data_IF_188697271289
#
_entry.id   IF_188697271289
#
_cell.length_a   1.000
_cell.length_b   1.000
_cell.length_c   1.000
_cell.angle_alpha   90.00
_cell.angle_beta   90.00
_cell.angle_gamma   90.00
#
_symmetry.space_group_name_H-M   'P 1'
#
loop_
_entity.id
_entity.type
_entity.pdbx_description
1 polymer ?
#
# COMPACT_ATOMS: atom_id res chain seq x y z
N UNK A 1 2.11 30.32 8.58
CA UNK A 1 0.94 30.26 8.06
C UNK A 1 -0.74 29.82 9.13
N UNK A 2 -1.68 30.37 9.33
CA UNK A 2 -2.53 29.52 9.62
C UNK A 2 -3.25 28.45 9.35
N UNK A 3 -3.57 27.58 9.72
CA UNK A 3 -4.03 26.08 9.21
C UNK A 3 -5.83 26.37 9.09
N UNK A 4 -5.97 25.49 7.92
CA UNK A 4 -7.44 25.46 7.77
C UNK A 4 -8.51 25.50 9.02
N UNK A 5 -9.60 25.87 8.98
CA UNK A 5 -10.40 25.86 10.09
C UNK A 5 -10.81 24.37 10.24
N UNK A 6 -11.28 23.79 8.91
CA UNK A 6 -11.64 22.72 9.19
C UNK A 6 -10.46 21.48 9.12
N UNK A 7 -9.48 22.01 8.91
CA UNK A 7 -7.95 20.77 9.39
C UNK A 7 -7.89 20.87 10.72
N UNK A 8 -8.12 22.35 11.38
CA UNK A 8 -7.19 22.40 12.68
C UNK A 8 -8.84 21.74 13.66
N UNK A 9 -10.08 21.53 13.04
CA UNK A 9 -11.18 21.02 14.20
C UNK A 9 -11.31 19.56 14.14
N UNK A 10 -10.53 18.85 13.09
CA UNK A 10 -10.67 17.58 12.58
C UNK A 10 -8.94 17.29 13.58
N UNK A 11 -7.73 18.23 13.46
CA UNK A 11 -6.87 17.37 14.03
C UNK A 11 -6.57 18.10 15.95
N UNK A 12 -7.70 18.74 16.10
CA UNK A 12 -7.94 18.68 17.57
C UNK A 12 -8.96 18.02 18.00
N UNK A 13 -9.92 17.47 17.25
CA UNK A 13 -10.57 16.59 18.09
C UNK A 13 -10.31 14.58 17.43
N UNK A 14 -9.61 14.37 16.43
CA UNK A 14 -9.14 13.15 16.10
C UNK A 14 -7.91 13.22 16.46
N UNK A 15 -7.12 13.83 16.37
CA UNK A 15 -5.71 13.80 16.46
C UNK A 15 -5.01 14.49 17.69
N UNK A 16 -5.63 14.69 19.28
CA UNK A 16 -5.06 15.28 20.44
C UNK A 16 -4.17 14.52 21.41
N UNK A 17 -4.57 13.39 20.68
CA UNK A 17 -3.34 12.77 21.27
C UNK A 17 -2.18 12.70 21.14
N UNK A 18 -1.98 13.08 19.61
CA UNK A 18 -0.64 13.19 19.34
C UNK A 18 -0.04 15.08 19.34
N UNK A 19 -0.66 15.53 19.78
CA UNK A 19 -0.30 16.93 20.54
C UNK A 19 -1.55 18.16 20.90
N UNK A 20 -1.46 18.38 21.50
CA UNK A 20 -2.30 19.99 22.34
C UNK A 20 -2.80 21.06 21.68
N UNK A 21 -1.81 21.35 19.94
CA UNK A 21 -2.04 22.08 18.97
C UNK A 21 -0.88 22.06 17.59
N UNK A 22 -1.50 22.45 16.64
CA UNK A 22 -1.05 22.15 15.58
C UNK A 22 -0.89 23.58 14.68
N UNK A 23 0.62 23.38 14.03
CA UNK A 23 0.96 24.14 13.12
C UNK A 23 0.99 23.91 11.88
N UNK A 24 0.96 24.94 10.25
CA UNK A 24 1.28 24.09 9.21
C UNK A 24 2.91 24.44 9.21
N UNK A 25 3.67 23.83 8.59
CA UNK A 25 4.95 23.79 8.18
C UNK A 25 4.77 23.71 6.73
N UNK A 26 5.61 24.91 5.69
CA UNK A 26 5.26 25.49 4.19
C UNK A 26 5.80 24.28 3.89
N UNK A 27 4.67 24.21 2.78
CA UNK A 27 4.37 22.97 2.17
C UNK A 27 2.80 22.53 2.17
N UNK A 28 1.63 22.19 1.22
CA UNK A 28 0.15 22.24 1.51
C UNK A 28 -0.16 20.97 2.28
N UNK A 29 0.80 19.96 3.23
CA UNK A 29 0.18 18.65 3.42
C UNK A 29 0.85 18.39 4.83
N UNK A 30 1.64 19.94 5.39
CA UNK A 30 2.54 19.03 6.38
C UNK A 30 2.08 20.22 7.74
N UNK A 31 1.29 19.33 8.86
CA UNK A 31 1.01 19.32 10.17
C UNK A 31 2.21 19.30 11.21
N UNK A 32 2.39 20.19 12.04
CA UNK A 32 3.45 20.19 13.36
C UNK A 32 2.28 19.70 14.61
N UNK A 33 2.49 18.79 15.47
CA UNK A 33 1.61 18.57 16.72
C UNK A 33 2.68 19.58 17.53
N UNK A 34 2.21 19.90 18.33
CA UNK A 34 2.85 20.70 19.62
C UNK A 34 2.46 20.09 20.92
N UNK A 35 2.87 20.09 21.83
CA UNK A 35 4.64 20.10 22.38
C UNK A 35 5.54 18.68 21.10
N UNK A 36 4.97 17.95 20.87
CA UNK A 36 5.73 16.92 20.64
C UNK A 36 6.60 17.13 19.41
N UNK A 37 6.43 17.98 18.70
CA UNK A 37 6.79 17.93 17.42
C UNK A 37 6.83 17.09 16.41
N UNK A 38 5.53 16.13 16.62
CA UNK A 38 5.21 15.39 15.93
C UNK A 38 4.98 15.72 14.36
N UNK A 39 5.48 15.36 13.50
CA UNK A 39 5.20 15.98 11.82
C UNK A 39 4.23 14.67 11.73
N UNK A 40 2.88 14.85 11.05
CA UNK A 40 1.94 14.79 10.36
C UNK A 40 1.63 14.81 8.79
N UNK A 41 1.42 14.35 7.97
CA UNK A 41 0.95 14.52 6.58
C UNK A 41 -0.47 14.81 6.76
N UNK A 42 -1.20 15.32 6.00
CA UNK A 42 -2.56 15.68 5.80
C UNK A 42 -3.47 16.29 4.30
N UNK A 43 -4.09 15.76 4.03
CA UNK A 43 -5.20 16.57 2.90
C UNK A 43 -6.59 16.51 3.31
N UNK A 44 -7.26 17.25 2.60
CA UNK A 44 -8.84 17.27 2.74
C UNK A 44 -8.90 17.66 0.95
N UNK A 45 -9.65 16.21 0.46
CA UNK A 45 -9.67 16.52 -1.20
C UNK A 45 -11.51 16.25 -1.71
N UNK A 46 -11.55 16.69 -2.28
CA UNK A 46 -12.97 16.52 -3.24
C UNK A 46 -12.89 15.18 -3.90
N UNK A 47 -12.05 14.37 -4.19
CA UNK A 47 -11.59 13.00 -4.65
C UNK A 47 -11.93 12.25 -3.31
N UNK A 48 -13.43 12.16 -2.84
CA UNK A 48 -13.51 11.49 -1.55
C UNK A 48 -13.59 10.03 -1.70
N UNK A 49 -14.03 9.08 -2.59
CA UNK A 49 -13.89 7.65 -2.56
C UNK A 49 -12.20 7.23 -2.94
N UNK A 50 -11.32 7.90 -3.47
CA UNK A 50 -10.31 7.83 -3.84
C UNK A 50 -9.50 7.90 -2.32
N UNK A 51 -9.75 8.97 -1.73
CA UNK A 51 -9.15 9.35 -0.22
C UNK A 51 -9.81 8.26 1.03
N UNK A 52 -10.69 7.90 1.11
CA UNK A 52 -11.24 6.76 1.67
C UNK A 52 -10.63 5.55 1.29
N UNK A 53 -10.90 5.38 0.35
CA UNK A 53 -9.79 3.90 -0.09
C UNK A 53 -8.62 3.76 0.41
N UNK A 54 -7.25 5.00 0.16
CA UNK A 54 -6.42 5.39 0.30
C UNK A 54 -5.94 4.68 1.91
N UNK A 55 -7.07 5.62 2.81
CA UNK A 55 -7.35 5.76 4.45
C UNK A 55 -7.36 3.91 5.02
N UNK A 56 -8.38 3.41 3.69
CA UNK A 56 -8.61 2.00 3.84
C UNK A 56 -7.20 0.98 3.96
N UNK A 57 -6.48 1.48 2.25
CA UNK A 57 -6.13 0.71 2.19
C UNK A 57 -4.76 0.53 3.42
N UNK A 58 -4.07 1.68 4.27
CA UNK A 58 -3.44 2.00 4.66
C UNK A 58 -3.31 0.91 5.93
N UNK A 59 -4.63 2.03 6.61
CA UNK A 59 -4.80 0.81 7.95
C UNK A 59 -4.77 -0.72 7.56
N UNK A 60 -5.55 -1.14 6.47
CA UNK A 60 -5.49 -2.71 6.28
C UNK A 60 -3.78 -3.17 6.46
N UNK A 61 -2.92 -2.43 5.56
CA UNK A 61 -1.34 -3.38 5.30
C UNK A 61 -0.58 -2.81 7.25
N UNK A 62 -1.27 -1.61 7.47
CA UNK A 62 -0.59 -1.47 8.84
C UNK A 62 -0.66 -2.51 9.54
N UNK A 63 -2.17 -3.12 9.86
CA UNK A 63 -2.87 -4.44 10.61
C UNK A 63 -1.79 -5.70 10.14
N UNK A 64 -1.71 -5.71 8.99
CA UNK A 64 -0.74 -6.99 8.78
C UNK A 64 0.14 -7.15 9.09
N UNK A 65 1.23 -6.11 9.62
CA UNK A 65 2.64 -5.82 9.90
C UNK A 65 2.96 -5.78 11.62
N UNK A 66 1.35 -5.30 11.81
CA UNK A 66 1.59 -5.29 13.98
C UNK A 66 2.25 -6.95 14.74
N UNK A 67 2.59 -8.14 13.83
CA UNK A 67 2.98 -9.14 14.75
C UNK A 67 4.62 -9.26 14.68
N UNK A 68 5.00 -8.42 15.69
CA UNK A 68 6.20 -8.83 16.26
C UNK A 68 7.03 -7.57 15.68
N UNK A 69 8.78 -7.24 15.84
CA UNK A 69 9.21 -6.51 16.02
C UNK A 69 9.23 -5.47 14.24
N UNK A 70 8.25 -5.49 13.61
CA UNK A 70 7.85 -5.10 11.56
C UNK A 70 6.92 -4.21 12.63
N UNK A 71 7.74 -2.59 12.71
CA UNK A 71 6.93 -1.64 12.44
C UNK A 71 7.29 -0.81 11.21
N UNK A 72 6.06 0.21 10.64
CA UNK A 72 6.72 1.01 9.73
C UNK A 72 6.76 0.68 8.52
N UNK A 73 5.92 0.03 7.80
CA UNK A 73 5.96 -0.38 6.12
C UNK A 73 5.17 0.82 5.48
N UNK A 74 4.15 1.08 5.94
CA UNK A 74 3.10 1.93 5.98
C UNK A 74 3.07 3.70 7.08
N UNK A 75 2.71 4.86 6.28
CA UNK A 75 2.37 5.59 7.45
C UNK A 75 1.15 5.18 8.58
N UNK A 76 1.05 5.46 9.65
CA UNK A 76 -0.17 5.43 10.82
C UNK A 76 -0.89 6.51 10.32
N UNK A 77 -2.14 5.66 10.26
CA UNK A 77 -3.66 6.69 9.95
C UNK A 77 -4.10 7.39 11.14
N UNK A 78 -3.81 8.37 11.36
CA UNK A 78 -4.33 8.81 12.80
C UNK A 78 -6.17 9.22 12.72
N UNK A 79 -6.16 9.87 11.55
CA UNK A 79 -7.62 10.59 11.15
C UNK A 79 -7.76 9.98 10.11
N UNK A 80 -9.26 10.25 9.32
CA UNK A 80 -9.70 9.55 8.30
C UNK A 80 -11.42 9.96 8.39
N UNK A 81 -12.02 10.29 7.19
CA UNK A 81 -13.20 10.48 6.77
C UNK A 81 -13.94 11.52 5.70
N UNK A 82 -15.36 12.22 6.27
CA UNK A 82 -16.18 12.90 5.48
C UNK A 82 -16.02 14.52 6.10
N UNK A 83 -15.61 15.35 5.44
CA UNK A 83 -16.22 16.55 5.76
C UNK A 83 -17.80 16.94 5.97
N UNK A 84 -18.01 17.90 6.69
CA UNK A 84 -19.33 18.46 6.99
C UNK A 84 -19.73 18.78 5.33
N UNK A 85 -18.62 19.66 3.96
CA UNK A 85 -19.26 20.17 2.90
C UNK A 85 -18.49 19.14 2.08
N UNK A 86 -19.17 17.78 2.47
CA UNK A 86 -18.96 16.46 0.88
C UNK A 86 -17.57 16.31 1.04
N UNK A 87 -16.54 16.34 1.26
CA UNK A 87 -15.09 16.43 1.00
C UNK A 87 -14.87 15.14 1.99
N UNK A 88 -13.50 14.52 1.71
CA UNK A 88 -12.63 13.60 2.70
C UNK A 88 -11.38 13.97 2.53
N UNK A 89 -10.79 13.74 4.22
CA UNK A 89 -9.60 13.93 4.94
C UNK A 89 -8.85 12.71 5.24
N UNK A 90 -7.89 12.97 5.14
CA UNK A 90 -6.62 11.77 5.26
C UNK A 90 -5.77 12.70 6.49
N UNK A 91 -5.18 12.20 7.51
CA UNK A 91 -4.03 12.83 8.57
C UNK A 91 -3.28 11.25 8.91
N UNK A 92 -2.13 11.22 8.62
CA UNK A 92 -0.87 9.98 8.82
C UNK A 92 0.10 10.59 9.13
N UNK A 93 1.32 10.02 9.70
CA UNK A 93 2.50 9.97 10.01
C UNK A 93 3.06 10.71 8.31
N UNK A 94 4.02 12.14 9.02
CA UNK A 94 4.12 12.19 7.91
C UNK A 94 6.19 11.34 7.75
N UNK A 95 6.06 11.17 6.57
CA UNK A 95 7.51 10.47 6.50
C UNK A 95 8.17 11.30 5.41
N UNK A 96 9.56 11.32 5.76
CA UNK A 96 10.70 12.59 5.40
C UNK A 96 11.46 10.94 4.20
N UNK A 97 10.56 10.66 3.47
CA UNK A 97 11.48 10.26 2.86
C UNK A 97 12.45 10.30 1.46
N UNK A 98 13.55 9.94 1.47
CA UNK A 98 14.56 10.01 0.01
C UNK A 98 14.15 8.75 -0.68
N UNK A 99 14.46 9.34 -2.16
CA UNK A 99 13.39 8.60 -3.47
C UNK A 99 14.94 7.60 -4.27
N UNK A 100 15.63 7.57 -2.81
CA UNK A 100 16.27 6.27 -3.29
C UNK A 100 16.76 5.30 -2.24
N UNK A 101 16.77 4.04 -2.77
CA UNK A 101 16.79 2.82 -1.58
C UNK A 101 17.98 2.19 -2.17
N UNK A 102 18.86 2.34 -1.24
CA UNK A 102 20.53 1.61 -1.10
C UNK A 102 20.52 0.20 -0.98
N UNK A 103 21.46 -0.83 -1.30
CA UNK A 103 21.51 -2.11 -1.00
C UNK A 103 20.58 -2.69 0.40
N UNK A 104 21.03 -2.18 1.68
CA UNK A 104 20.23 -2.61 2.37
C UNK A 104 18.77 -2.54 2.67
N UNK A 105 18.44 -1.24 2.07
CA UNK A 105 17.27 -0.77 1.82
C UNK A 105 16.52 -1.74 0.62
N UNK A 106 17.18 -2.22 -0.02
CA UNK A 106 16.26 -3.29 -0.75
C UNK A 106 15.61 -4.48 -0.19
N UNK A 107 16.59 -4.68 0.47
CA UNK A 107 16.50 -6.34 1.14
C UNK A 107 15.67 -6.11 2.14
N UNK A 108 15.61 -5.33 3.12
CA UNK A 108 14.74 -5.36 4.30
C UNK A 108 12.78 -4.30 3.35
N UNK A 109 13.21 -4.45 2.68
CA UNK A 109 11.87 -3.90 1.74
C UNK A 109 11.05 -4.97 1.30
N UNK A 110 12.44 -6.09 0.70
CA UNK A 110 12.00 -7.50 0.29
C UNK A 110 11.23 -8.03 1.57
N UNK A 111 12.32 -8.54 2.45
CA UNK A 111 11.45 -9.11 3.64
C UNK A 111 10.30 -8.49 4.02
N UNK A 112 9.95 -7.48 4.90
CA UNK A 112 8.63 -6.84 4.97
C UNK A 112 7.89 -6.82 3.95
N UNK A 113 8.00 -6.93 2.89
CA UNK A 113 6.40 -6.47 2.37
C UNK A 113 6.13 -8.26 1.78
N UNK A 114 7.15 -9.07 1.99
CA UNK A 114 6.98 -10.70 1.90
C UNK A 114 6.22 -11.07 3.43
N UNK A 115 6.41 -10.46 4.21
CA UNK A 115 5.99 -10.67 5.84
C UNK A 115 4.42 -9.95 5.74
N UNK A 116 4.36 -8.76 5.25
CA UNK A 116 3.13 -8.42 4.66
C UNK A 116 2.11 -9.22 3.87
N UNK A 117 2.54 -9.74 3.01
CA UNK A 117 1.75 -10.34 2.13
C UNK A 117 1.43 -11.42 2.90
N UNK A 118 2.76 -12.31 3.52
CA UNK A 118 1.83 -13.65 4.36
C UNK A 118 1.37 -13.59 5.19
N UNK A 119 1.11 -12.45 5.84
CA UNK A 119 0.20 -12.06 7.24
C UNK A 119 -1.00 -11.42 7.26
N UNK A 120 -0.88 -10.39 6.34
CA UNK A 120 -1.73 -9.85 6.03
C UNK A 120 -2.94 -10.51 5.00
N UNK A 121 -4.25 -11.39 5.63
CA UNK A 121 -4.57 -11.94 4.62
C UNK A 121 -6.38 -11.49 5.32
N UNK A 122 -7.24 -11.68 3.94
CA UNK A 122 -8.81 -11.29 4.17
C UNK A 122 -9.16 -12.61 5.39
N UNK A 123 -9.77 -12.56 6.40
CA UNK A 123 -10.07 -13.56 7.53
C UNK A 123 -11.33 -14.06 6.69
N UNK A 124 -12.19 -13.37 5.42
CA UNK A 124 -13.22 -14.42 4.86
C UNK A 124 -12.43 -15.34 3.50
N UNK A 125 -11.39 -15.29 3.39
CA UNK A 125 -10.32 -15.73 2.51
C UNK A 125 -10.78 -15.38 1.22
N UNK A 126 -11.95 -13.74 1.19
CA UNK A 126 -11.97 -13.08 -0.22
C UNK A 126 -10.97 -12.59 -1.11
N UNK A 127 -10.68 -12.79 -1.72
CA UNK A 127 -9.95 -11.49 -2.91
C UNK A 127 -11.25 -10.32 -3.03
N UNK A 128 -10.34 -9.13 -3.27
CA UNK A 128 -11.34 -7.80 -3.15
C UNK A 128 -10.74 -7.09 -2.27
N UNK A 129 -11.93 -6.11 -2.06
CA UNK A 129 -11.53 -4.96 -1.28
C UNK A 129 -12.94 -4.25 -0.77
N UNK A 130 -13.10 -3.94 0.64
CA UNK A 130 -14.25 -3.39 0.96
C UNK A 130 -14.64 -2.43 0.39
N UNK A 131 -14.30 -1.64 0.43
CA UNK A 131 -14.27 -0.43 -0.92
C UNK A 131 -13.71 -0.10 -1.89
N UNK A 132 -14.17 0.63 -2.74
CA UNK A 132 -13.61 1.18 -3.75
C UNK A 132 -12.25 1.26 -3.50
N UNK A 133 -10.76 0.86 -4.13
CA UNK A 133 -9.40 1.78 -3.85
C UNK A 133 -9.25 2.49 -5.78
N UNK A 134 -8.48 3.17 -6.11
CA UNK A 134 -8.30 3.72 -7.08
C UNK A 134 -7.57 3.35 -8.10
N UNK A 135 -6.80 2.31 -7.62
CA UNK A 135 -5.83 0.83 -8.62
C UNK A 135 -6.16 -0.09 -8.43
N UNK A 136 -7.33 -0.57 -7.32
CA UNK A 136 -7.77 -1.78 -7.16
C UNK A 136 -9.09 -2.43 -7.32
N UNK A 137 -9.49 -3.29 -8.39
CA UNK A 137 -10.53 -4.07 -8.63
C UNK A 137 -10.50 -5.62 -8.58
N UNK A 138 -10.86 -6.31 -8.49
CA UNK A 138 -11.11 -7.77 -7.75
C UNK A 138 -11.31 -8.45 -9.32
N UNK A 139 -10.54 -9.48 -9.66
CA UNK A 139 -10.80 -10.74 -10.27
C UNK A 139 -10.11 -10.70 -11.55
N UNK A 140 -8.74 -10.70 -12.08
CA UNK A 140 -8.08 -10.54 -13.39
C UNK A 140 -8.42 -10.59 -14.58
N UNK A 141 -8.83 -11.71 -15.24
CA UNK A 141 -9.70 -11.84 -16.18
C UNK A 141 -11.21 -11.18 -16.58
N UNK A 142 -11.90 -11.38 -15.97
CA UNK A 142 -13.28 -10.60 -16.14
C UNK A 142 -13.87 -9.23 -15.50
N UNK A 143 -13.15 -9.10 -14.22
CA UNK A 143 -13.20 -7.70 -13.89
C UNK A 143 -12.46 -6.53 -14.21
N UNK A 144 -11.47 -6.63 -14.48
CA UNK A 144 -10.23 -5.94 -15.20
C UNK A 144 -9.82 -5.76 -16.60
N UNK A 145 -9.20 -7.14 -17.18
CA UNK A 145 -8.73 -7.06 -18.59
C UNK A 145 -9.84 -6.98 -19.55
N UNK A 146 -10.90 -7.61 -18.74
CA UNK A 146 -12.52 -8.11 -19.70
C UNK A 146 -13.22 -6.63 -19.66
N UNK A 147 -12.91 -6.12 -18.42
CA UNK A 147 -13.50 -4.79 -18.57
C UNK A 147 -12.86 -3.17 -19.23
N UNK A 148 -11.68 -3.34 -19.13
CA UNK A 148 -11.10 -2.37 -19.12
C UNK A 148 -10.96 -2.43 -21.29
N UNK A 149 -11.28 -3.58 -21.41
CA UNK A 149 -11.39 -4.42 -23.51
C UNK A 149 -12.33 -3.73 -23.58
N UNK A 150 -13.89 -4.22 -22.62
CA UNK A 150 -15.06 -3.61 -22.90
C UNK A 150 -14.78 -2.03 -23.06
N UNK A 151 -14.27 -1.64 -22.02
CA UNK A 151 -14.48 0.01 -22.40
C UNK A 151 -13.60 0.47 -23.52
N UNK A 152 -12.60 0.19 -23.91
CA UNK A 152 -11.52 0.50 -24.97
C UNK A 152 -12.56 0.37 -26.00
N UNK A 153 -13.51 -0.91 -25.87
CA UNK A 153 -14.20 -1.55 -27.22
C UNK A 153 -15.12 -0.49 -27.41
N UNK A 154 -15.88 0.25 -26.74
CA UNK A 154 -16.93 0.41 -26.64
C UNK A 154 -16.59 2.06 -26.95
N UNK A 155 -15.52 3.10 -26.70
CA UNK A 155 -15.09 3.52 -27.46
C UNK A 155 -14.17 3.72 -28.74
N UNK A 156 -13.56 3.03 -28.97
CA UNK A 156 -12.85 2.58 -30.08
C UNK A 156 -13.13 1.12 -30.49
N UNK A 157 -13.61 0.46 -31.50
CA UNK A 157 -13.51 -0.87 -31.93
C UNK A 157 -12.23 -1.63 -32.21
N UNK A 158 -11.86 -2.38 -31.56
CA UNK A 158 -10.93 -3.36 -32.02
C UNK A 158 -10.63 -4.27 -32.11
N UNK A 159 -10.83 -5.43 -33.55
CA UNK A 159 -10.84 -6.69 -33.85
C UNK A 159 -9.63 -7.38 -33.33
N UNK A 160 -8.48 -6.86 -33.42
CA UNK A 160 -7.12 -7.93 -32.42
C UNK A 160 -7.45 -7.41 -31.22
N UNK A 161 -7.28 -6.33 -30.58
CA UNK A 161 -7.47 -6.36 -28.95
C UNK A 161 -8.48 -7.41 -28.62
N UNK A 162 -9.79 -7.74 -28.97
CA UNK A 162 -10.87 -8.44 -28.52
C UNK A 162 -10.11 -9.76 -28.95
N UNK A 163 -9.33 -10.42 -29.97
CA UNK A 163 -8.96 -11.61 -30.11
C UNK A 163 -7.95 -11.92 -29.34
N UNK A 164 -7.01 -11.23 -28.71
CA UNK A 164 -5.99 -11.11 -27.95
C UNK A 164 -6.79 -11.15 -26.71
N UNK A 165 -7.85 -10.43 -26.06
CA UNK A 165 -8.38 -10.90 -24.88
C UNK A 165 -9.34 -12.46 -24.96
N UNK A 166 -9.58 -13.11 -25.77
CA UNK A 166 -9.84 -14.20 -26.25
C UNK A 166 -8.99 -15.15 -25.78
N UNK A 167 -7.45 -15.05 -26.51
CA UNK A 167 -6.41 -16.05 -26.70
C UNK A 167 -6.00 -15.87 -25.10
N UNK A 168 -5.93 -15.01 -24.56
CA UNK A 168 -5.85 -14.78 -22.77
C UNK A 168 -6.38 -15.73 -21.87
N UNK A 169 -7.48 -15.75 -22.19
CA UNK A 169 -9.08 -16.40 -21.48
C UNK A 169 -8.57 -17.75 -21.74
N UNK A 170 -8.70 -18.26 -23.01
CA UNK A 170 -8.86 -19.65 -23.62
C UNK A 170 -7.40 -20.41 -23.55
N UNK A 171 -6.40 -19.75 -23.39
CA UNK A 171 -5.24 -20.57 -23.53
C UNK A 171 -3.76 -20.44 -22.55
N UNK A 172 -4.02 -18.57 -21.76
CA UNK A 172 -3.49 -18.27 -21.01
C UNK A 172 -3.81 -18.58 -19.45
N UNK A 173 -4.73 -18.14 -19.42
CA UNK A 173 -5.64 -18.64 -17.84
C UNK A 173 -5.82 -19.91 -17.29
N UNK A 174 -5.86 -20.67 -18.50
CA UNK A 174 -6.25 -22.30 -18.01
C UNK A 174 -4.83 -22.75 -17.82
N UNK A 175 -3.64 -22.16 -18.43
CA UNK A 175 -2.39 -22.59 -17.87
C UNK A 175 -1.63 -22.22 -16.92
N UNK A 176 -2.02 -20.54 -17.05
CA UNK A 176 -1.09 -19.80 -15.34
C UNK A 176 -1.52 -19.66 -13.74
N UNK A 177 -3.45 -19.16 -14.40
CA UNK A 177 -4.20 -19.07 -13.29
C UNK A 177 -4.96 -20.02 -13.07
N UNK A 178 -5.71 -20.62 -13.71
CA UNK A 178 -6.52 -21.76 -13.24
C UNK A 178 -6.16 -22.79 -12.29
N UNK A 179 -4.86 -23.62 -12.39
CA UNK A 179 -4.34 -24.58 -11.78
C UNK A 179 -4.17 -23.88 -10.03
N UNK A 180 -4.06 -22.12 -10.11
CA UNK A 180 -3.60 -22.03 -8.35
C UNK A 180 -5.22 -21.42 -8.21
N UNK A 181 -6.42 -21.96 -8.30
CA UNK A 181 -7.36 -21.30 -8.38
C UNK A 181 -7.82 -22.15 -6.91
N UNK A 182 -8.50 -21.44 -5.82
CA UNK A 182 -8.19 -22.15 -4.27
C UNK A 182 -7.24 -22.53 -3.44
N UNK A 183 -6.07 -22.46 -4.22
CA UNK A 183 -4.80 -22.78 -3.70
C UNK A 183 -3.69 -21.56 -3.21
N UNK A 184 -4.15 -20.67 -4.00
CA UNK A 184 -3.24 -19.01 -3.66
C UNK A 184 -4.25 -18.68 -2.47
N UNK A 185 -3.62 -18.61 -1.23
CA UNK A 185 -4.49 -17.99 -0.35
C UNK A 185 -4.40 -15.76 -0.52
N UNK A 186 -5.49 -15.14 -0.29
CA UNK A 186 -5.77 -14.08 -0.71
C UNK A 186 -4.60 -12.86 0.35
N UNK A 187 -3.71 -12.01 -0.29
CA UNK A 187 -2.85 -11.86 0.28
C UNK A 187 -3.32 -9.84 0.29
N UNK A 188 -3.33 -9.05 1.46
CA UNK A 188 -2.99 -7.59 1.07
C UNK A 188 -1.81 -6.93 0.09
N UNK A 189 -2.54 -6.43 -0.70
CA UNK A 189 -1.59 -5.74 -1.86
C UNK A 189 -1.31 -4.19 -1.26
N UNK A 190 -0.19 -3.89 -1.83
CA UNK A 190 -0.17 -2.35 -1.38
C UNK A 190 -0.85 -1.94 -3.40
N UNK A 191 -1.25 -2.31 -4.22
CA UNK A 191 -1.96 -2.05 -5.56
C UNK A 191 -1.13 -1.27 -6.18
N UNK A 192 -0.20 -0.50 -5.76
CA UNK A 192 0.63 0.30 -6.38
C UNK A 192 1.98 0.57 -6.41
N UNK A 193 2.79 -0.46 -6.03
CA UNK A 193 4.41 0.27 -5.48
C UNK A 193 5.17 -0.33 -6.64
N UNK A 194 5.60 0.77 -7.21
CA UNK A 194 6.49 1.31 -8.29
C UNK A 194 7.52 2.09 -7.26
N UNK A 195 8.69 2.35 -8.02
CA UNK A 195 9.98 2.71 -7.49
C UNK A 195 9.80 4.61 -6.97
N UNK A 196 8.30 5.06 -7.59
CA UNK A 196 8.10 6.10 -6.89
C UNK A 196 7.28 6.22 -6.29
N UNK A 197 6.45 5.21 -5.22
CA UNK A 197 6.42 5.06 -4.15
C UNK A 197 6.90 4.59 -3.08
N UNK A 198 7.55 3.88 -2.97
CA UNK A 198 8.54 3.42 -2.20
C UNK A 198 9.50 4.33 -1.56
N UNK A 199 10.17 4.69 -0.20
CA UNK A 199 11.43 5.49 0.00
C UNK A 199 12.32 5.20 1.12
N UNK A 200 13.40 5.37 1.19
CA UNK A 200 13.62 5.25 2.55
C UNK A 200 13.79 7.16 3.75
N UNK A 201 13.12 6.04 4.85
CA UNK A 201 13.08 7.40 5.75
C UNK A 201 13.94 8.30 6.24
N UNK A 202 14.04 9.39 6.22
CA UNK A 202 15.68 9.98 7.04
C UNK A 202 15.12 10.41 8.40
N UNK A 203 13.98 9.97 9.44
CA UNK A 203 13.67 10.53 10.67
C UNK A 203 14.52 9.26 11.72
N UNK A 204 15.32 9.53 12.38
CA UNK A 204 15.69 8.40 13.67
C UNK A 204 14.44 8.58 15.00
N UNK A 205 13.29 9.33 14.09
CA UNK A 205 12.65 9.35 15.51
C UNK A 205 11.65 8.22 15.83
N UNK A 206 11.69 7.40 17.00
CA UNK A 206 11.16 6.34 17.16
C UNK A 206 9.20 6.64 16.83
N UNK A 207 8.68 5.83 16.15
CA UNK A 207 7.52 5.65 16.28
C UNK A 207 7.35 5.12 17.27
N UNK A 208 6.98 5.52 18.36
CA UNK A 208 6.44 5.38 19.68
C UNK A 208 5.15 4.80 19.78
N UNK A 209 4.83 3.56 19.47
CA UNK A 209 3.55 2.72 19.43
C UNK A 209 3.41 2.46 20.98
N UNK A 210 1.88 2.95 21.58
CA UNK A 210 2.13 3.04 23.27
C UNK A 210 1.07 2.25 23.49
N UNK A 211 2.03 0.87 24.38
CA UNK A 211 1.28 -0.13 25.04
C UNK A 211 1.16 0.86 26.16
N UNK A 212 -0.29 0.03 26.43
CA UNK A 212 -0.47 0.73 28.00
C UNK A 212 -0.03 -0.56 29.34
N UNK A 213 1.33 -0.93 29.45
CA UNK A 213 1.34 -1.28 30.28
C UNK A 213 2.77 -0.67 31.06
N UNK A 214 3.15 -0.81 32.14
CA UNK A 214 3.77 0.06 32.95
C UNK A 214 5.48 -0.97 33.10
N UNK A 215 6.59 -0.46 32.62
CA UNK A 215 7.61 -0.35 32.32
C UNK A 215 8.52 -1.50 33.24
N UNK A 216 8.85 -2.79 33.24
CA UNK A 216 9.59 -3.46 33.91
C UNK A 216 9.84 -4.74 33.17
N UNK A 217 11.20 -4.31 32.08
CA UNK A 217 11.83 -5.71 31.73
C UNK A 217 12.70 -4.54 30.78
N UNK A 218 14.18 -5.18 31.19
CA UNK A 218 15.36 -4.45 30.38
C UNK A 218 15.36 -4.74 28.89
N UNK A 219 14.36 -5.33 28.51
CA UNK A 219 14.32 -5.43 26.61
C UNK A 219 13.34 -4.53 25.70
N UNK A 220 14.45 -3.01 25.80
CA UNK A 220 13.56 -2.28 24.84
C UNK A 220 14.12 -2.92 23.76
N UNK A 221 13.16 -2.83 22.63
CA UNK A 221 13.19 -3.11 21.05
C UNK A 221 14.51 -2.67 20.83
N UNK A 222 15.62 -2.79 20.13
CA UNK A 222 16.89 -2.35 19.42
C UNK A 222 16.01 -1.81 18.27
N UNK A 223 16.06 -0.35 17.94
CA UNK A 223 15.31 0.03 16.77
C UNK A 223 16.10 -0.57 15.93
N UNK A 224 15.50 -0.98 15.15
CA UNK A 224 15.63 -1.19 13.68
C UNK A 224 16.22 -0.14 12.79
N UNK A 225 17.69 -0.44 12.32
CA UNK A 225 17.89 0.53 11.27
C UNK A 225 17.48 1.44 10.90
N UNK A 226 16.31 0.86 9.64
CA UNK A 226 15.61 1.00 8.57
C UNK A 226 14.26 0.87 8.52
N UNK A 227 13.62 2.36 8.95
CA UNK A 227 12.32 1.77 8.21
C UNK A 227 11.91 2.64 6.96
N UNK A 228 11.52 1.77 6.20
CA UNK A 228 10.81 2.17 4.73
C UNK A 228 9.28 2.00 4.36
N UNK A 229 9.16 3.30 3.40
CA UNK A 229 8.00 3.08 3.02
C UNK A 229 7.15 3.19 2.33
N UNK A 230 5.53 3.49 2.00
CA UNK A 230 4.96 3.67 0.95
C UNK A 230 4.41 4.02 0.64
N UNK A 231 3.60 4.94 -0.23
CA UNK A 231 2.45 6.21 0.09
C UNK A 231 1.66 5.93 -1.16
N UNK A 232 0.14 6.34 -1.31
CA UNK A 232 -0.19 6.64 -2.10
C UNK A 232 -0.85 5.11 -2.90
N UNK A 233 -1.18 4.24 -1.71
CA UNK A 233 -2.01 2.78 -1.83
C UNK A 233 -3.29 2.84 -2.49
N UNK A 234 -3.37 1.67 -3.28
CA UNK A 234 -4.64 1.20 -3.79
C UNK A 234 -4.88 -0.52 -3.68
N UNK A 235 -4.75 -0.62 -2.39
CA UNK A 235 -5.14 -2.26 -1.74
C UNK A 235 -6.31 -3.05 -1.63
N UNK A 236 -5.65 -4.00 -2.08
CA UNK A 236 -6.68 -5.16 -2.35
C UNK A 236 -6.24 -6.46 -1.96
N UNK A 237 -6.88 -7.77 -1.66
CA UNK A 237 -6.77 -8.61 -1.69
C UNK A 237 -6.58 -9.62 -2.37
N UNK A 238 -5.04 -10.10 -3.24
CA UNK A 238 -5.06 -10.60 -4.39
C UNK A 238 -4.30 -11.27 -4.15
N UNK A 239 -3.27 -12.16 -5.28
CA UNK A 239 -2.25 -13.17 -5.52
C UNK A 239 -1.32 -12.19 -4.98
N UNK A 240 -0.62 -12.39 -3.94
CA UNK A 240 1.01 -11.73 -3.60
C UNK A 240 1.78 -11.95 -5.18
N UNK A 241 1.93 -12.18 -5.88
CA UNK A 241 2.51 -12.17 -7.48
C UNK A 241 2.73 -11.08 -8.18
N UNK A 242 0.91 -10.53 -7.58
CA UNK A 242 0.64 -9.28 -8.73
C UNK A 242 1.01 -8.23 -8.27
N UNK A 243 1.50 -7.99 -7.20
CA UNK A 243 2.34 -6.92 -6.40
C UNK A 243 3.61 -6.55 -7.10
N UNK A 244 4.01 -7.70 -7.28
CA UNK A 244 5.32 -7.87 -7.96
C UNK A 244 5.80 -7.53 -9.46
N UNK A 245 4.65 -7.54 -10.48
CA UNK A 245 4.33 -7.41 -11.50
C UNK A 245 4.43 -5.70 -11.70
N UNK A 246 3.77 -4.85 -11.33
CA UNK A 246 4.10 -3.46 -11.16
C UNK A 246 5.75 -2.82 -10.99
N UNK A 247 6.16 -4.03 -9.67
CA UNK A 247 7.61 -3.71 -9.42
C UNK A 247 8.94 -3.66 -10.56
N UNK A 248 8.60 -4.20 -11.74
CA UNK A 248 9.28 -4.66 -13.02
C UNK A 248 8.39 -3.16 -13.63
N UNK A 249 7.78 -2.91 -13.95
CA UNK A 249 7.47 -1.83 -14.99
C UNK A 249 8.23 -0.93 -14.99
N UNK A 250 8.83 0.02 -13.77
CA UNK A 250 9.58 1.49 -13.79
C UNK A 250 10.92 1.47 -13.00
N UNK A 251 11.63 0.22 -13.01
CA UNK A 251 12.71 -0.35 -12.59
C UNK A 251 12.71 0.37 -11.23
N UNK A 252 13.79 0.59 -10.15
CA UNK A 252 14.42 0.98 -8.44
C UNK A 252 14.24 0.06 -8.05
N UNK A 253 13.45 -1.41 -8.15
CA UNK A 253 14.32 -2.20 -7.58
C UNK A 253 14.91 -3.48 -7.93
N UNK A 254 15.70 -3.96 -7.28
CA UNK A 254 17.06 -4.85 -7.70
C UNK A 254 17.21 -5.90 -6.98
N UNK A 255 17.64 -6.89 -7.67
CA UNK A 255 17.94 -8.25 -7.06
C UNK A 255 17.88 -8.69 -5.86
N UNK A 256 18.38 -7.77 -5.00
CA UNK A 256 18.63 -7.83 -3.53
C UNK A 256 17.63 -7.83 -3.14
N UNK A 257 16.29 -6.61 -3.42
CA UNK A 257 14.56 -6.90 -2.95
C UNK A 257 14.33 -8.42 -3.47
N UNK A 258 14.26 -8.70 -4.64
CA UNK A 258 13.43 -10.18 -5.14
C UNK A 258 14.21 -11.20 -4.12
N UNK A 259 15.28 -11.73 -4.04
CA UNK A 259 16.15 -12.65 -2.84
C UNK A 259 15.43 -12.38 -1.38
N UNK A 260 14.98 -11.29 -1.49
CA UNK A 260 15.29 -11.20 0.17
C UNK A 260 13.59 -11.38 0.47
N UNK A 261 12.72 -10.74 -0.79
CA UNK A 261 11.36 -11.29 -0.30
C UNK A 261 10.94 -12.37 -0.68
N UNK A 262 11.71 -13.61 -1.91
CA UNK A 262 11.29 -14.96 -2.08
C UNK A 262 12.24 -16.07 -1.25
N UNK A 263 13.05 -15.58 -0.16
CA UNK A 263 13.60 -15.97 1.14
C UNK A 263 12.47 -16.04 2.21
N UNK A 264 11.63 -15.42 1.76
CA UNK A 264 9.78 -15.31 2.97
C UNK A 264 8.80 -16.05 2.11
N UNK A 265 8.91 -15.39 1.07
CA UNK A 265 7.57 -16.00 0.17
C UNK A 265 7.99 -16.77 -0.86
N UNK A 266 8.54 -17.90 -0.91
CA UNK A 266 8.78 -18.64 -2.30
C UNK A 266 8.10 -18.66 -3.70
N UNK A 267 8.37 -18.74 -4.73
CA UNK A 267 8.04 -18.73 -6.05
C UNK A 267 7.03 -19.71 -6.10
N UNK A 268 6.19 -19.38 -6.67
CA UNK A 268 5.39 -20.80 -6.81
C UNK A 268 5.05 -21.16 -7.98
N UNK A 269 5.81 -22.20 -8.21
CA UNK A 269 6.60 -23.01 -9.63
C UNK A 269 5.41 -23.92 -10.28
N UNK A 270 5.33 -24.73 -11.15
CA UNK A 270 5.99 -23.54 -12.60
C UNK A 270 5.06 -22.66 -12.99
N UNK A 271 5.87 -21.38 -14.12
CA UNK A 271 5.07 -20.61 -14.78
C UNK A 271 5.46 -19.26 -13.97
N UNK A 272 6.35 -19.02 -12.54
CA UNK A 272 6.33 -17.88 -12.03
C UNK A 272 6.67 -16.58 -12.81
N UNK A 273 7.73 -16.85 -14.11
CA UNK A 273 7.81 -15.68 -14.85
C UNK A 273 6.85 -15.49 -15.50
N UNK A 274 6.27 -16.41 -16.41
CA UNK A 274 4.84 -16.03 -17.04
C UNK A 274 3.80 -15.48 -16.72
N UNK A 275 3.78 -15.50 -15.22
CA UNK A 275 2.52 -15.45 -14.14
C UNK A 275 2.91 -13.26 -14.14
N UNK A 276 3.91 -13.60 -13.81
CA UNK A 276 4.67 -11.96 -13.70
C UNK A 276 4.57 -11.20 -14.80
N UNK A 277 5.08 -11.20 -15.44
CA UNK A 277 4.40 -10.78 -17.13
C UNK A 277 2.88 -10.27 -17.16
N UNK A 278 1.62 -11.59 -16.78
CA UNK A 278 1.06 -11.34 -17.13
C UNK A 278 0.31 -10.25 -15.78
N UNK A 279 0.98 -10.02 -15.04
CA UNK A 279 0.76 -9.30 -13.55
C UNK A 279 0.92 -7.71 -13.97
N UNK A 280 2.05 -8.17 -15.05
CA UNK A 280 2.17 -6.20 -16.03
C UNK A 280 1.79 -5.88 -16.46
N UNK A 281 0.91 -6.56 -17.66
CA UNK A 281 -0.27 -6.39 -18.29
C UNK A 281 -0.96 -5.28 -17.49
N UNK A 282 -1.63 -5.69 -16.21
CA UNK A 282 -2.47 -5.31 -15.52
C UNK A 282 -1.98 -3.42 -15.47
N UNK A 283 -1.05 -3.26 -15.26
CA UNK A 283 -0.82 -1.71 -14.96
C UNK A 283 -0.37 -1.03 -16.64
N UNK A 284 -0.38 -1.35 -17.85
CA UNK A 284 0.46 -1.31 -19.13
C UNK A 284 -0.97 -0.54 -19.71
#
# INVERSE_FOLDING_TARGET
>A
MTLDKTLDAILRSECSHLGTSFGSRGGSHVVVAHPSGRKLFSKIESAVEQTIGEAESLRAMGLSINTGEIRNLVPEVHASGKTADDRAYLVTDYLDLKPSIGKAGQKALGTRLAEMHKNGSNKDGRFGFHVATYCGVTFWADQRIGDLVKRIQANQPDAELDELERQMRDKVYPVLLAPLEGKVKPSILHGDLWSGNAGTSVSQQPLQGYSSEPSNSQFQPKPCPYPKYTHASSSYYGHNEAELGIMNMFGGFTQDFFQAYHSVLPKIEPYYDERLRSYELYHQ
#
